data_IF_130654033420
#
_entry.id   IF_130654033420
#
_cell.length_a   1.000
_cell.length_b   1.000
_cell.length_c   1.000
_cell.angle_alpha   90.00
_cell.angle_beta   90.00
_cell.angle_gamma   90.00
#
_symmetry.space_group_name_H-M   'P 1'
#
loop_
_entity.id
_entity.type
_entity.pdbx_description
1 polymer ?
#
# COMPACT_ATOMS: atom_id res chain seq x y z
N UNK A 1 -1.44 -3.65 0.40
CA UNK A 1 -0.13 -4.71 -0.51
C UNK A 1 -0.55 -5.98 -0.12
N UNK A 2 0.61 -6.72 -0.95
CA UNK A 2 0.70 -8.23 -1.20
C UNK A 2 -0.59 -8.88 -1.88
N UNK A 3 -1.84 -8.24 -2.58
CA UNK A 3 -2.61 -8.66 -2.76
C UNK A 3 -2.29 -9.84 -4.65
N UNK A 4 -1.16 -9.29 -4.77
CA UNK A 4 -0.53 -10.69 -5.76
C UNK A 4 0.60 -11.65 -5.21
N UNK A 5 0.37 -12.73 -5.76
CA UNK A 5 1.33 -13.79 -4.79
C UNK A 5 2.41 -14.02 -4.68
N UNK A 6 3.36 -13.62 -5.64
CA UNK A 6 5.41 -13.12 -5.85
C UNK A 6 5.62 -12.30 -6.35
N UNK A 7 4.85 -11.84 -7.70
CA UNK A 7 5.35 -10.55 -8.25
C UNK A 7 3.95 -10.10 -9.00
N UNK A 8 3.73 -8.61 -9.13
CA UNK A 8 2.87 -7.78 -9.80
C UNK A 8 2.57 -8.60 -11.34
N UNK A 9 1.77 -9.97 -11.20
CA UNK A 9 1.07 -10.00 -12.94
C UNK A 9 0.24 -9.59 -13.13
N UNK A 10 -0.31 -9.25 -14.19
CA UNK A 10 -0.82 -8.58 -14.84
C UNK A 10 -2.84 -9.13 -14.53
N UNK A 11 -2.67 -10.37 -14.59
CA UNK A 11 -3.49 -11.16 -14.26
C UNK A 11 -4.42 -10.88 -12.86
N UNK A 12 -3.26 -11.14 -11.94
CA UNK A 12 -3.96 -10.58 -10.48
C UNK A 12 -3.88 -9.50 -9.96
N UNK A 13 -3.18 -8.46 -11.10
CA UNK A 13 -3.99 -7.32 -11.09
C UNK A 13 -5.24 -6.82 -10.90
N UNK A 14 -5.65 -7.05 -12.79
CA UNK A 14 -7.00 -7.53 -13.22
C UNK A 14 -8.06 -7.98 -12.39
N UNK A 15 -7.65 -8.91 -11.60
CA UNK A 15 -8.92 -10.15 -10.77
C UNK A 15 -8.66 -9.10 -9.35
N UNK A 16 -7.43 -8.09 -8.77
CA UNK A 16 -7.69 -7.16 -7.67
C UNK A 16 -8.55 -5.75 -7.74
N UNK A 17 -8.60 -5.30 -9.25
CA UNK A 17 -8.97 -4.17 -9.59
C UNK A 17 -10.73 -4.79 -9.91
N UNK A 18 -10.84 -5.62 -9.89
CA UNK A 18 -12.30 -6.03 -10.37
C UNK A 18 -13.07 -6.72 -8.46
N UNK A 19 -12.02 -7.06 -7.56
CA UNK A 19 -12.48 -6.80 -6.13
C UNK A 19 -12.88 -5.76 -5.85
N UNK A 20 -12.15 -4.58 -6.07
CA UNK A 20 -12.14 -2.91 -6.24
C UNK A 20 -13.30 -2.67 -6.60
N UNK A 21 -13.63 -2.48 -7.38
CA UNK A 21 -14.88 -2.17 -8.42
C UNK A 21 -16.03 -2.52 -7.25
N UNK A 22 -16.01 -4.18 -6.90
CA UNK A 22 -17.41 -4.35 -6.67
C UNK A 22 -17.68 -4.10 -5.09
N UNK A 23 -16.70 -3.55 -4.51
CA UNK A 23 -16.96 -3.02 -2.91
C UNK A 23 -17.37 -1.64 -2.99
N UNK A 24 -18.49 -1.47 -2.50
CA UNK A 24 -19.49 -0.34 -2.31
C UNK A 24 -19.23 0.82 -1.67
N UNK A 25 -17.54 0.97 -0.99
CA UNK A 25 -16.94 2.18 -0.55
C UNK A 25 -16.38 2.89 -1.77
N UNK A 26 -16.82 4.46 -1.24
CA UNK A 26 -16.51 5.07 -2.68
C UNK A 26 -14.83 5.75 -2.53
N UNK A 27 -14.37 5.28 -1.42
CA UNK A 27 -12.49 5.55 -1.48
C UNK A 27 -11.61 4.32 -1.41
N UNK A 28 -11.10 3.88 -2.32
CA UNK A 28 -10.45 3.13 -2.30
C UNK A 28 -8.94 2.91 -2.28
N UNK A 29 -8.24 3.10 -1.13
CA UNK A 29 -6.99 3.81 -1.09
C UNK A 29 -5.96 2.47 -0.79
N UNK A 30 -4.72 2.31 -1.58
CA UNK A 30 -3.81 1.44 -2.24
C UNK A 30 -2.31 1.47 -1.99
N UNK A 31 -2.02 0.83 -0.79
CA UNK A 31 0.13 0.57 -0.89
C UNK A 31 0.17 -0.67 -1.71
N UNK A 32 1.47 -0.34 -2.18
CA UNK A 32 1.86 -1.59 -3.30
C UNK A 32 2.82 -2.28 -1.78
N UNK A 33 2.54 -3.82 -1.88
CA UNK A 33 3.58 -4.46 -1.48
C UNK A 33 4.62 -5.00 -2.34
N UNK A 34 5.70 -5.91 -1.45
CA UNK A 34 6.78 -6.34 -1.81
C UNK A 34 6.49 -7.70 -2.92
N UNK A 35 5.33 -8.08 -2.72
CA UNK A 35 4.83 -8.95 -4.02
C UNK A 35 3.89 -8.30 -4.79
N UNK A 36 4.17 -7.19 -4.88
CA UNK A 36 3.41 -6.25 -5.94
C UNK A 36 3.85 -5.51 -7.20
N UNK A 37 5.58 -5.37 -6.86
CA UNK A 37 6.37 -4.79 -7.87
C UNK A 37 6.18 -5.55 -8.99
N UNK A 38 5.70 -5.22 -10.19
CA UNK A 38 6.21 -5.78 -11.85
C UNK A 38 7.74 -6.01 -11.95
N UNK A 39 8.32 -6.90 -12.39
CA UNK A 39 9.56 -6.81 -13.16
C UNK A 39 9.77 -6.29 -14.67
N UNK A 40 8.52 -6.56 -15.32
CA UNK A 40 8.09 -5.22 -16.64
C UNK A 40 8.23 -3.75 -16.60
N UNK A 41 9.25 -3.35 -16.86
CA UNK A 41 9.62 -1.92 -16.74
C UNK A 41 8.67 -0.98 -17.76
N UNK A 42 7.53 -1.78 -18.32
CA UNK A 42 6.92 -0.80 -19.06
C UNK A 42 5.05 -1.22 -18.29
N UNK A 43 5.04 -1.60 -17.35
CA UNK A 43 3.96 -1.74 -16.51
C UNK A 43 3.91 -0.91 -15.64
N UNK A 44 2.47 0.04 -15.14
CA UNK A 44 2.42 0.87 -14.66
C UNK A 44 1.38 -0.12 -14.10
N UNK A 45 1.84 -0.06 -12.61
CA UNK A 45 0.56 -0.73 -11.40
C UNK A 45 -0.61 0.33 -10.83
N UNK A 46 -0.16 1.58 -11.28
CA UNK A 46 -1.32 3.14 -10.79
C UNK A 46 -2.42 2.80 -11.94
N UNK A 47 -2.07 2.67 -13.21
CA UNK A 47 -2.75 2.49 -14.15
C UNK A 47 -3.27 1.04 -14.46
N UNK A 48 -3.01 0.16 -13.74
CA UNK A 48 -3.71 -1.36 -13.51
C UNK A 48 -4.66 -1.72 -12.68
N UNK A 49 -5.04 -0.81 -11.93
CA UNK A 49 -6.13 -0.46 -10.67
C UNK A 49 -6.96 1.04 -10.88
N UNK A 50 -7.67 0.61 -12.37
CA UNK A 50 -8.68 2.18 -12.32
C UNK A 50 -9.74 2.36 -11.31
N UNK A 51 -10.21 1.18 -10.80
CA UNK A 51 -10.73 1.44 -9.01
C UNK A 51 -10.79 1.57 -8.13
N UNK A 52 -9.62 1.67 -8.31
CA UNK A 52 -8.74 2.06 -6.82
C UNK A 52 -9.06 4.08 -6.97
N UNK A 53 -9.19 4.69 -5.80
CA UNK A 53 -9.47 6.40 -5.54
C UNK A 53 -7.35 6.27 -5.85
N UNK A 54 -6.64 5.76 -5.05
CA UNK A 54 -5.60 6.42 -4.92
C UNK A 54 -4.51 5.15 -5.49
N UNK A 55 -3.52 5.17 -6.03
CA UNK A 55 -2.37 4.17 -5.88
C UNK A 55 -1.29 4.86 -5.20
N UNK A 56 -0.74 4.65 -3.76
CA UNK A 56 0.23 5.46 -3.29
C UNK A 56 1.55 4.99 -4.27
N UNK A 57 2.74 5.49 -4.12
CA UNK A 57 4.61 5.38 -4.09
C UNK A 57 4.97 6.14 -2.93
N UNK A 58 4.97 7.24 -2.73
CA UNK A 58 5.65 7.95 -1.59
C UNK A 58 5.03 9.28 -1.39
N UNK A 59 3.94 9.70 -0.89
CA UNK A 59 3.01 10.56 -1.10
C UNK A 59 2.28 11.07 -0.30
N UNK A 60 1.45 12.15 -0.02
CA UNK A 60 0.24 12.71 0.07
C UNK A 60 -0.82 12.89 -0.46
N UNK A 61 -1.55 12.21 -0.03
CA UNK A 61 -3.32 13.55 -0.43
C UNK A 61 -4.10 13.54 0.81
N UNK A 62 -4.74 14.09 0.10
CA UNK A 62 -6.51 14.31 1.03
C UNK A 62 -7.68 13.83 0.59
N UNK A 63 -8.19 13.34 1.53
CA UNK A 63 -9.48 12.20 1.38
C UNK A 63 -10.53 12.28 2.53
N UNK A 64 -12.06 12.98 1.90
CA UNK A 64 -12.85 13.14 2.97
C UNK A 64 -12.56 14.29 4.38
N UNK A 65 -11.61 15.45 3.73
CA UNK A 65 -10.56 15.79 4.85
C UNK A 65 -9.43 15.23 5.40
N UNK A 66 -9.34 14.05 5.85
CA UNK A 66 -7.94 13.58 6.08
C UNK A 66 -6.85 13.48 5.49
N UNK A 67 -5.82 13.79 5.97
CA UNK A 67 -4.23 14.10 5.47
C UNK A 67 -3.94 12.79 5.52
N UNK A 68 -3.75 11.88 4.59
CA UNK A 68 -3.10 10.69 4.54
C UNK A 68 -1.76 10.27 3.63
N UNK A 69 -0.82 10.05 4.41
CA UNK A 69 0.34 9.72 3.77
C UNK A 69 0.54 8.11 3.45
N UNK A 70 0.88 7.82 2.37
CA UNK A 70 1.08 6.21 2.12
C UNK A 70 2.42 6.23 1.10
N UNK A 71 3.03 5.09 1.59
CA UNK A 71 4.70 4.55 1.40
C UNK A 71 4.03 2.88 0.56
N UNK A 72 4.63 2.94 -0.56
CA UNK A 72 4.59 2.13 -0.86
C UNK A 72 6.05 1.04 -0.88
N UNK A 73 6.29 -0.18 -1.14
CA UNK A 73 7.19 -0.97 -1.15
C UNK A 73 8.47 -0.86 -2.33
N UNK A 74 9.69 -0.76 -2.30
CA UNK A 74 10.14 -1.10 -1.12
C UNK A 74 10.48 0.05 -0.36
N UNK A 75 10.63 0.32 1.20
CA UNK A 75 11.27 0.74 2.21
C UNK A 75 12.70 1.34 1.47
N UNK A 76 13.61 1.04 0.65
CA UNK A 76 14.82 0.66 0.92
C UNK A 76 15.26 2.68 0.43
N UNK A 77 15.77 3.47 1.38
CA UNK A 77 16.47 4.61 0.90
C UNK A 77 15.02 6.11 1.68
N UNK A 78 14.05 5.37 2.12
CA UNK A 78 13.03 6.30 2.43
C UNK A 78 13.19 6.19 4.43
N UNK A 79 14.41 7.11 4.54
CA UNK A 79 14.06 7.97 5.97
C UNK A 79 13.32 9.09 5.24
N UNK A 80 11.59 9.02 5.23
CA UNK A 80 11.03 10.05 4.79
C UNK A 80 10.84 10.88 6.14
N UNK A 81 10.75 12.45 6.29
CA UNK A 81 10.75 13.02 6.93
C UNK A 81 8.81 13.04 7.04
N UNK A 82 7.88 12.42 7.60
CA UNK A 82 6.91 11.96 7.59
C UNK A 82 6.44 14.10 7.63
N UNK A 83 5.03 14.52 7.12
CA UNK A 83 4.48 15.66 7.15
C UNK A 83 4.01 15.58 8.67
N UNK A 84 3.74 16.51 9.49
CA UNK A 84 3.32 17.34 10.60
C UNK A 84 1.80 17.50 10.50
N UNK A 85 1.05 16.56 11.34
CA UNK A 85 -0.18 16.47 11.53
C UNK A 85 -1.02 16.02 10.59
N UNK A 86 -0.43 14.07 10.02
CA UNK A 86 -0.81 13.64 8.76
C UNK A 86 -2.19 12.84 10.08
N UNK A 87 -3.31 12.66 9.90
CA UNK A 87 -4.36 11.57 10.23
C UNK A 87 -4.35 10.21 10.13
N UNK A 88 -3.59 9.80 8.67
CA UNK A 88 -3.56 8.68 8.58
C UNK A 88 -1.88 8.07 8.07
N UNK A 89 -1.38 7.27 8.15
CA UNK A 89 -0.30 6.84 7.68
C UNK A 89 -0.46 5.23 7.15
N UNK A 90 -0.24 5.15 5.58
CA UNK A 90 -0.50 3.93 4.84
C UNK A 90 0.92 3.62 4.75
N UNK A 91 1.23 2.22 5.46
CA UNK A 91 2.77 1.37 5.23
C UNK A 91 2.60 -0.28 4.88
N UNK A 92 3.27 -0.39 3.87
CA UNK A 92 3.02 -2.41 3.86
C UNK A 92 3.81 -3.21 4.89
N UNK A 93 5.31 -2.41 5.30
CA UNK A 93 5.66 -3.30 6.22
C UNK A 93 4.74 -2.34 8.03
N UNK A 94 5.19 -3.20 8.90
CA UNK A 94 4.99 -2.45 10.73
C UNK A 94 5.82 -1.60 10.80
N UNK A 95 5.46 -0.61 11.63
CA UNK A 95 6.36 0.14 11.92
C UNK A 95 7.52 -0.93 13.31
N UNK A 96 8.47 -0.57 13.76
CA UNK A 96 9.26 -1.03 14.61
C UNK A 96 9.00 -1.28 16.01
N UNK A 97 8.27 -2.73 16.48
CA UNK A 97 8.43 -2.83 17.83
C UNK A 97 6.23 -3.42 17.82
N UNK A 98 5.82 -2.86 16.66
CA UNK A 98 4.51 -3.55 16.57
C UNK A 98 4.09 -4.05 15.15
N UNK A 99 4.20 -5.76 15.68
CA UNK A 99 3.77 -6.58 14.95
C UNK A 99 5.15 -6.54 13.67
N UNK A 100 6.44 -7.10 13.73
CA UNK A 100 7.15 -6.36 13.24
C UNK A 100 8.27 -7.92 13.27
N UNK A 101 7.52 -8.74 13.68
CA UNK A 101 8.18 -9.86 13.92
C UNK A 101 7.68 -10.93 13.33
N UNK A 102 7.82 -12.19 13.16
CA UNK A 102 8.14 -13.14 12.18
C UNK A 102 7.62 -14.54 13.19
N UNK A 103 6.46 -14.92 13.54
CA UNK A 103 6.18 -16.09 14.59
C UNK A 103 6.11 -16.07 16.14
N UNK A 104 5.60 -16.90 16.40
CA UNK A 104 4.87 -16.84 18.54
C UNK A 104 5.36 -16.09 19.63
N UNK A 105 6.55 -14.87 19.09
CA UNK A 105 6.83 -14.00 19.77
C UNK A 105 6.37 -12.76 19.75
N UNK A 106 5.11 -11.88 20.25
CA UNK A 106 4.68 -11.17 20.23
C UNK A 106 4.27 -11.02 21.65
N UNK A 107 5.41 -10.44 22.24
CA UNK A 107 5.43 -9.63 23.17
C UNK A 107 4.34 -8.46 23.38
N UNK A 108 3.52 -8.30 23.68
CA UNK A 108 2.82 -6.77 23.93
C UNK A 108 3.87 -6.04 24.74
N UNK A 109 4.41 -5.08 24.51
CA UNK A 109 4.84 -3.86 25.16
C UNK A 109 3.78 -2.58 25.17
N UNK A 110 3.07 -3.27 26.76
CA UNK A 110 1.98 -2.47 26.95
C UNK A 110 2.93 -1.90 28.47
#
# INVERSE_FOLDING_TARGET
GDFCRRTGDAMEYAAFDAFLAALPHPHKLVVLGNHDMSFDTGFDERAALPSATHVFGCEEITVCGLRIFGISWPKRGYHVALPRGLDLLLTHEPPWGFLDVVGRRHRKHI
#
